data_IF_575043119412
#
_entry.id   IF_575043119412
#
_cell.length_a   1.000
_cell.length_b   1.000
_cell.length_c   1.000
_cell.angle_alpha   90.00
_cell.angle_beta   90.00
_cell.angle_gamma   90.00
#
_symmetry.space_group_name_H-M   'P 1'
#
loop_
_entity.id
_entity.type
_entity.pdbx_description
1 polymer ?
#
# COMPACT_ATOMS: atom_id res chain seq x y z
N UNK A 1 -9.48 -3.61 -1.27
CA UNK A 1 -8.39 -3.96 -2.23
C UNK A 1 -7.16 -4.54 -2.03
N UNK A 2 -6.88 -4.88 -1.03
CA UNK A 2 -5.89 -6.02 -0.60
C UNK A 2 -6.57 -7.63 -1.33
N UNK A 3 -7.27 -8.25 -0.66
CA UNK A 3 -7.97 -9.36 -1.62
C UNK A 3 -8.20 -8.87 -2.68
N UNK A 4 -7.38 -9.86 -3.85
CA UNK A 4 -7.79 -9.81 -5.33
C UNK A 4 -6.85 -9.03 -6.38
N UNK A 5 -6.44 -7.67 -5.47
CA UNK A 5 -5.35 -7.10 -6.11
C UNK A 5 -4.13 -7.24 -6.06
N UNK A 6 -4.03 -7.68 -4.68
CA UNK A 6 -2.66 -8.04 -3.87
C UNK A 6 -1.99 -7.37 -3.20
N UNK A 7 -1.20 -7.06 -2.47
CA UNK A 7 0.29 -6.10 -2.08
C UNK A 7 1.00 -5.44 -2.82
N UNK A 8 0.96 -3.76 -2.99
CA UNK A 8 1.52 -2.85 -3.71
C UNK A 8 2.46 -2.43 -3.40
N UNK A 9 4.01 -1.88 -3.45
CA UNK A 9 4.75 -0.86 -3.62
C UNK A 9 4.51 0.20 -4.99
N UNK A 10 4.05 0.90 -4.23
CA UNK A 10 3.73 2.35 -5.42
C UNK A 10 3.46 3.34 -5.03
N UNK A 11 3.53 4.48 -5.80
CA UNK A 11 3.47 6.06 -5.31
C UNK A 11 1.68 6.23 -5.63
N UNK A 12 0.76 5.51 -6.34
CA UNK A 12 -0.37 5.99 -7.10
C UNK A 12 -1.09 5.90 -5.31
N UNK A 13 -1.59 7.27 -5.59
CA UNK A 13 -3.31 8.15 -4.61
C UNK A 13 -3.93 7.84 -5.84
N UNK A 14 -5.14 7.19 -5.44
CA UNK A 14 -6.73 7.10 -5.41
C UNK A 14 -7.84 8.49 -5.42
N UNK A 15 -8.14 8.56 -6.48
CA UNK A 15 -9.02 10.13 -6.06
C UNK A 15 -10.33 9.93 -6.59
N UNK A 16 -11.14 10.59 -6.06
CA UNK A 16 -12.57 10.44 -6.12
C UNK A 16 -13.28 10.24 -7.31
N UNK A 17 -13.85 9.16 -7.81
CA UNK A 17 -14.19 8.88 -8.82
C UNK A 17 -13.48 8.16 -10.05
N UNK A 18 -12.28 7.37 -9.20
CA UNK A 18 -10.91 6.23 -9.40
C UNK A 18 -11.65 5.20 -9.99
N UNK A 19 -11.89 4.69 -10.67
CA UNK A 19 -12.24 3.27 -11.36
C UNK A 19 -11.04 2.64 -11.63
N UNK A 20 -10.54 1.14 -11.13
CA UNK A 20 -9.48 0.78 -11.31
C UNK A 20 -9.56 -0.66 -11.77
N UNK A 21 -9.49 -1.49 -12.93
CA UNK A 21 -9.39 -2.73 -13.20
C UNK A 21 -9.03 -3.61 -12.04
N UNK A 22 -9.72 -4.90 -12.00
CA UNK A 22 -9.06 -5.93 -11.47
C UNK A 22 -8.77 -6.88 -12.66
N UNK A 23 -7.70 -7.75 -11.83
CA UNK A 23 -7.34 -9.20 -12.91
C UNK A 23 -8.83 -9.83 -13.33
N UNK A 24 -8.54 -10.67 -14.15
CA UNK A 24 -9.81 -12.23 -14.76
C UNK A 24 -9.54 -13.00 -14.27
N UNK A 25 -10.12 -12.88 -12.77
CA UNK A 25 -9.84 -13.63 -12.05
C UNK A 25 -10.98 -14.94 -11.94
N UNK A 26 -10.79 -16.07 -11.71
CA UNK A 26 -12.19 -16.86 -11.97
C UNK A 26 -12.87 -16.93 -10.85
N UNK A 27 -12.30 -16.97 -9.42
CA UNK A 27 -14.00 -16.36 -8.48
C UNK A 27 -14.50 -15.21 -8.46
N UNK A 28 -14.26 -14.42 -9.84
CA UNK A 28 -15.02 -13.03 -9.99
C UNK A 28 -15.71 -13.34 -11.35
N UNK A 29 -15.74 -14.61 -12.33
CA UNK A 29 -16.16 -14.82 -13.42
C UNK A 29 -17.95 -15.29 -13.60
N UNK A 30 -18.73 -15.18 -14.32
CA UNK A 30 -19.78 -15.78 -14.29
C UNK A 30 -20.30 -16.86 -13.62
N UNK A 31 -21.52 -17.09 -12.94
CA UNK A 31 -21.12 -18.37 -12.03
C UNK A 31 -20.36 -18.65 -11.19
N UNK A 32 -19.42 -18.27 -10.68
CA UNK A 32 -18.20 -18.33 -9.83
C UNK A 32 -19.47 -17.70 -8.53
N UNK A 33 -18.43 -17.93 -7.49
CA UNK A 33 -18.87 -17.45 -6.13
C UNK A 33 -19.02 -15.67 -5.90
N UNK A 34 -18.07 -15.45 -6.53
CA UNK A 34 -17.98 -13.43 -6.03
C UNK A 34 -18.74 -12.94 -7.65
N UNK A 35 -19.57 -13.49 -8.81
CA UNK A 35 -19.71 -13.36 -10.16
C UNK A 35 -20.69 -11.49 -9.46
N UNK A 36 -20.93 -11.68 -8.39
CA UNK A 36 -21.46 -10.01 -8.05
C UNK A 36 -21.07 -8.98 -7.52
N UNK A 37 -19.00 -8.99 -7.81
CA UNK A 37 -18.23 -8.19 -7.58
C UNK A 37 -18.16 -7.87 -9.22
N UNK A 38 -17.92 -6.87 -8.84
CA UNK A 38 -17.66 -5.78 -10.33
C UNK A 38 -16.64 -5.90 -10.29
N UNK A 39 -15.85 -6.52 -12.16
CA UNK A 39 -14.33 -6.74 -12.28
C UNK A 39 -13.69 -5.20 -12.19
N UNK A 40 -14.12 -4.20 -11.80
CA UNK A 40 -13.67 -3.14 -11.21
C UNK A 40 -13.96 -2.90 -10.17
N UNK A 41 -12.59 -2.03 -9.17
CA UNK A 41 -12.76 -1.53 -7.74
C UNK A 41 -13.12 -0.18 -8.10
N UNK A 42 -14.26 0.58 -7.03
CA UNK A 42 -14.29 1.99 -7.09
C UNK A 42 -14.11 2.33 -5.55
N UNK A 43 -13.15 3.36 -5.24
CA UNK A 43 -12.14 2.68 -3.94
C UNK A 43 -13.05 3.94 -2.93
N UNK A 44 -13.88 4.54 -3.54
CA UNK A 44 -14.96 5.85 -2.87
C UNK A 44 -16.43 5.82 -2.91
N UNK A 45 -16.76 4.35 -3.24
CA UNK A 45 -18.38 4.32 -3.05
C UNK A 45 -18.40 3.60 -2.14
N UNK A 46 -19.96 4.49 -1.27
CA UNK A 46 -19.94 3.96 0.24
C UNK A 46 -21.19 2.61 0.23
N UNK A 47 -21.01 1.79 0.67
CA UNK A 47 -21.86 0.87 0.74
C UNK A 47 -22.87 0.24 1.40
N UNK A 48 -22.61 1.42 2.62
CA UNK A 48 -23.93 0.64 4.15
C UNK A 48 -24.06 2.35 5.00
N UNK A 49 -23.72 3.26 4.36
CA UNK A 49 -23.91 4.08 5.40
C UNK A 49 -23.30 4.58 6.87
N UNK A 50 -22.88 3.79 7.37
CA UNK A 50 -21.96 3.74 8.73
C UNK A 50 -21.14 4.45 8.68
N UNK A 51 -20.58 5.30 9.55
CA UNK A 51 -19.80 6.61 9.73
C UNK A 51 -18.31 5.46 10.40
N UNK A 52 -16.95 5.57 9.74
CA UNK A 52 -16.34 4.40 10.14
C UNK A 52 -15.16 6.20 11.39
N UNK A 53 -14.47 5.70 11.94
CA UNK A 53 -13.37 6.16 12.80
C UNK A 53 -11.97 6.37 12.55
N UNK A 54 -11.28 7.34 12.89
CA UNK A 54 -9.51 7.07 13.08
C UNK A 54 -9.52 7.92 14.43
N UNK A 55 -8.12 7.41 14.71
CA UNK A 55 -7.83 8.24 16.35
C UNK A 55 -5.87 8.20 15.88
N UNK A 56 -5.81 9.24 15.62
CA UNK A 56 -4.20 9.64 15.72
C UNK A 56 -3.43 10.48 16.67
N UNK A 57 -2.54 10.20 17.28
CA UNK A 57 -1.12 10.90 17.83
C UNK A 57 -0.03 11.26 17.27
N UNK A 58 0.38 12.14 17.94
CA UNK A 58 1.78 12.58 17.35
C UNK A 58 2.36 12.92 18.19
N UNK A 59 3.80 13.04 18.63
CA UNK A 59 4.92 13.60 19.69
C UNK A 59 6.26 13.98 19.04
N UNK A 60 6.67 14.95 18.80
CA UNK A 60 7.73 15.72 18.63
C UNK A 60 8.73 15.84 19.85
N UNK A 61 9.52 15.02 19.78
CA UNK A 61 10.08 14.94 21.16
C UNK A 61 11.99 15.72 20.71
N UNK A 62 12.06 16.53 21.16
CA UNK A 62 13.00 17.34 21.70
C UNK A 62 13.71 18.42 20.08
N UNK A 63 12.56 18.21 18.77
CA UNK A 63 12.37 18.79 17.84
C UNK A 63 13.09 17.78 16.90
N UNK A 64 14.05 16.63 17.58
CA UNK A 64 14.57 15.26 16.22
C UNK A 64 14.14 14.80 16.25
N UNK A 65 13.02 13.68 17.41
CA UNK A 65 12.56 12.64 16.94
C UNK A 65 11.14 12.93 16.70
N UNK A 66 10.56 12.35 15.89
CA UNK A 66 9.01 12.61 15.31
C UNK A 66 8.57 10.75 15.95
N UNK A 67 7.29 10.78 16.40
CA UNK A 67 6.54 9.65 16.29
C UNK A 67 5.10 9.92 16.42
N UNK A 68 4.48 9.14 15.44
CA UNK A 68 3.48 8.93 15.26
C UNK A 68 2.31 7.74 15.60
N UNK A 69 1.60 8.00 15.92
CA UNK A 69 0.54 6.37 16.15
C UNK A 69 -0.73 6.53 15.32
N UNK A 70 -1.16 6.08 14.88
CA UNK A 70 -3.17 5.67 14.24
C UNK A 70 -3.62 4.64 14.88
N UNK A 71 -4.60 4.38 15.18
CA UNK A 71 -5.81 3.51 14.80
C UNK A 71 -7.08 3.61 13.82
N UNK A 72 -7.10 3.45 13.11
CA UNK A 72 -8.47 3.31 12.07
C UNK A 72 -9.45 2.31 11.90
N UNK A 73 -10.73 2.46 11.64
CA UNK A 73 -11.76 1.40 11.92
C UNK A 73 -12.89 2.13 10.90
N UNK A 74 -12.87 1.32 9.90
CA UNK A 74 -14.26 2.16 9.20
C UNK A 74 -15.63 1.67 9.03
N UNK A 75 -15.80 0.58 9.76
CA UNK A 75 -16.73 0.16 10.79
C UNK A 75 -17.63 -0.07 9.87
N UNK A 76 -17.13 -1.09 8.52
CA UNK A 76 -18.33 -0.93 7.42
C UNK A 76 -18.71 -2.12 7.66
N UNK A 77 -20.16 -2.57 7.21
CA UNK A 77 -21.12 -3.88 7.39
C UNK A 77 -20.14 -4.73 5.87
N UNK A 78 -19.58 -5.83 6.61
CA UNK A 78 -19.07 -6.81 5.40
C UNK A 78 -20.11 -7.08 4.89
N UNK A 79 -21.12 -7.30 4.93
CA UNK A 79 -22.35 -7.94 4.10
C UNK A 79 -22.68 -7.01 3.13
N UNK A 80 -22.76 -6.07 3.24
CA UNK A 80 -23.23 -5.04 2.46
C UNK A 80 -22.40 -5.07 0.94
N UNK A 81 -23.36 -4.46 -0.30
CA UNK A 81 -22.82 -4.40 -1.35
C UNK A 81 -24.07 -3.70 -2.13
N UNK A 82 -23.26 -2.48 -3.00
CA UNK A 82 -23.84 -1.73 -3.66
C UNK A 82 -22.66 -0.94 -4.79
N UNK A 83 -23.34 -1.24 -5.84
CA UNK A 83 -22.85 -0.96 -7.16
C UNK A 83 -22.41 -2.20 -7.69
N UNK A 84 -22.34 -3.80 -7.62
CA UNK A 84 -20.89 -4.49 -7.43
C UNK A 84 -19.78 -4.61 -6.77
N UNK A 85 -19.99 -3.64 -5.53
CA UNK A 85 -19.26 -3.27 -4.53
C UNK A 85 -19.19 -3.36 -3.35
N UNK A 86 -18.47 -4.89 -3.31
CA UNK A 86 -18.64 -4.93 -1.44
C UNK A 86 -18.28 -4.19 -0.32
N UNK A 87 -18.87 -4.22 1.10
CA UNK A 87 -18.38 -3.63 1.92
C UNK A 87 -17.62 -4.02 2.63
N UNK A 88 -16.25 -3.82 2.84
CA UNK A 88 -14.74 -4.16 3.41
C UNK A 88 -14.61 -3.99 4.99
N UNK A 89 -15.15 -4.59 5.99
CA UNK A 89 -14.73 -4.16 7.10
C UNK A 89 -13.49 -4.16 7.35
N UNK A 90 -12.52 -3.26 7.63
CA UNK A 90 -11.15 -2.84 7.45
C UNK A 90 -10.97 -2.01 9.05
N UNK A 91 -9.81 -2.71 9.85
CA UNK A 91 -9.47 -2.04 11.13
C UNK A 91 -7.65 -2.26 10.74
N UNK A 92 -7.15 -1.08 11.10
CA UNK A 92 -5.51 -1.36 11.54
C UNK A 92 -5.10 -0.08 12.38
N UNK A 93 -3.69 -0.54 12.97
CA UNK A 93 -3.16 0.44 13.56
C UNK A 93 -1.43 0.64 12.84
N UNK A 94 -1.64 1.69 13.03
CA UNK A 94 -0.20 2.24 12.39
C UNK A 94 0.97 2.55 13.15
N UNK A 95 2.53 2.85 13.18
CA UNK A 95 3.02 3.66 14.06
C UNK A 95 4.12 3.83 12.84
N UNK A 96 4.31 5.12 13.22
CA UNK A 96 5.78 6.30 12.27
C UNK A 96 6.58 6.80 13.25
N UNK A 97 7.86 6.83 12.83
CA UNK A 97 8.94 7.28 13.43
C UNK A 97 9.68 7.93 12.22
N UNK A 98 10.48 8.92 12.96
CA UNK A 98 11.40 9.85 12.03
C UNK A 98 12.19 10.34 13.01
N UNK A 99 13.63 10.10 12.63
CA UNK A 99 14.78 11.53 13.53
C UNK A 99 15.88 10.56 12.48
N UNK A 100 17.05 11.40 12.87
CA UNK A 100 18.46 11.25 12.52
C UNK A 100 19.26 10.94 13.07
N UNK A 101 20.34 10.19 12.70
CA UNK A 101 21.61 9.23 12.68
C UNK A 101 23.00 10.32 13.07
N UNK A 102 23.53 10.08 13.74
CA UNK A 102 25.01 10.74 13.41
C UNK A 102 25.38 10.97 12.02
N UNK A 103 26.00 11.44 11.50
CA UNK A 103 26.41 11.71 10.15
C UNK A 103 25.56 12.44 9.35
N UNK A 104 24.36 12.61 9.88
CA UNK A 104 23.11 13.56 8.90
C UNK A 104 22.32 12.29 8.40
N UNK A 105 22.16 11.11 8.82
CA UNK A 105 21.19 10.51 8.17
C UNK A 105 20.27 10.28 8.70
N UNK A 106 18.81 10.72 7.75
CA UNK A 106 17.98 11.04 8.26
C UNK A 106 17.39 9.35 8.16
N UNK A 107 16.68 8.86 9.24
CA UNK A 107 15.23 7.50 9.26
C UNK A 107 14.25 8.19 8.93
N UNK A 108 13.11 7.40 8.36
CA UNK A 108 12.02 7.00 8.18
C UNK A 108 11.43 5.67 8.66
N UNK A 109 10.69 5.04 9.84
CA UNK A 109 10.79 4.11 9.69
C UNK A 109 8.69 4.06 10.18
N UNK A 110 8.18 2.63 9.49
CA UNK A 110 6.80 2.34 10.06
C UNK A 110 6.53 1.05 10.18
N UNK A 111 5.71 0.27 10.64
CA UNK A 111 4.60 -0.44 11.00
C UNK A 111 3.37 -0.27 10.96
N UNK A 112 2.48 -1.17 10.31
CA UNK A 112 1.14 -1.19 10.16
C UNK A 112 0.70 -3.01 10.40
N UNK A 113 -0.74 -2.58 11.36
CA UNK A 113 -1.12 -4.04 11.03
C UNK A 113 -2.38 -4.03 11.28
N UNK A 114 -3.39 -5.12 10.85
CA UNK A 114 -4.39 -4.80 10.76
C UNK A 114 -5.43 -5.48 10.16
N UNK A 115 -6.46 -5.92 9.84
CA UNK A 115 -7.30 -6.66 9.28
C UNK A 115 -8.57 -6.64 8.29
N UNK A 116 -9.00 -7.17 7.40
CA UNK A 116 -9.93 -6.67 6.38
C UNK A 116 -11.00 -7.90 5.88
N UNK A 117 -12.37 -7.88 6.28
CA UNK A 117 -13.23 -9.15 6.23
C UNK A 117 -14.23 -8.03 5.12
N UNK A 118 -15.13 -9.45 4.45
CA UNK A 118 -16.02 -9.39 3.51
C UNK A 118 -16.48 -10.36 3.26
N UNK A 119 -18.56 -10.31 3.22
CA UNK A 119 -19.32 -11.45 2.65
C UNK A 119 -19.30 -12.17 3.74
N UNK A 120 -20.30 -12.98 3.60
CA UNK A 120 -21.30 -14.00 4.69
C UNK A 120 -20.36 -15.19 5.26
N UNK A 121 -20.50 -15.57 6.65
CA UNK A 121 -19.83 -16.56 7.26
C UNK A 121 -20.64 -17.75 6.92
N UNK A 122 -19.47 -18.59 6.62
CA UNK A 122 -20.02 -20.24 5.67
C UNK A 122 -20.01 -21.01 6.84
N UNK A 123 -18.76 -21.81 7.49
CA UNK A 123 -18.59 -22.47 8.82
C UNK A 123 -17.13 -22.19 9.32
N UNK A 124 -17.57 -20.82 9.80
CA UNK A 124 -16.29 -20.32 10.70
C UNK A 124 -15.93 -19.11 9.96
N UNK A 125 -14.61 -18.45 9.20
CA UNK A 125 -14.26 -17.22 9.28
C UNK A 125 -15.48 -16.40 7.54
N UNK A 126 -15.30 -15.29 7.30
CA UNK A 126 -15.89 -14.72 6.44
C UNK A 126 -15.83 -15.63 5.22
N UNK A 127 -16.23 -15.32 4.00
CA UNK A 127 -15.53 -15.82 2.65
C UNK A 127 -14.82 -14.84 2.29
N UNK A 128 -14.51 -13.91 2.73
CA UNK A 128 -13.05 -13.17 3.06
C UNK A 128 -12.85 -12.85 4.23
N UNK A 129 -11.02 -13.18 4.52
CA UNK A 129 -11.20 -12.62 5.78
C UNK A 129 -9.25 -12.87 6.24
N UNK A 130 -8.71 -11.78 6.07
CA UNK A 130 -7.15 -11.46 5.87
C UNK A 130 -6.60 -10.63 7.11
N UNK A 131 -5.64 -10.59 7.49
CA UNK A 131 -4.92 -9.92 8.31
C UNK A 131 -4.02 -9.69 7.78
N UNK A 132 -2.92 -8.18 7.98
CA UNK A 132 -2.47 -7.98 7.02
C UNK A 132 -1.17 -7.30 8.28
N UNK A 133 0.20 -7.58 7.92
CA UNK A 133 1.14 -6.95 8.61
C UNK A 133 2.42 -6.28 7.41
N UNK A 134 2.79 -4.82 8.05
CA UNK A 134 4.36 -4.53 6.87
C UNK A 134 4.93 -3.64 7.80
N UNK A 135 5.81 -3.57 7.39
CA UNK A 135 7.22 -2.95 8.12
C UNK A 135 8.09 -1.96 7.19
N UNK A 136 8.70 -0.86 7.38
CA UNK A 136 9.65 -0.12 6.42
C UNK A 136 10.30 0.04 7.25
N UNK A 137 12.07 0.68 6.58
CA UNK A 137 12.47 1.45 6.96
C UNK A 137 13.49 1.80 5.92
N UNK A 138 13.38 3.04 5.73
CA UNK A 138 14.07 4.09 4.94
C UNK A 138 15.43 4.89 5.85
N UNK A 139 16.30 4.74 5.08
CA UNK A 139 17.48 5.37 5.52
C UNK A 139 18.23 6.62 4.28
N UNK A 140 17.75 7.88 4.32
CA UNK A 140 18.00 8.85 3.35
C UNK A 140 19.43 10.15 3.95
N UNK A 141 20.62 10.07 3.17
CA UNK A 141 21.45 11.56 3.49
C UNK A 141 21.56 12.43 2.02
N UNK A 142 21.57 13.53 2.68
CA UNK A 142 21.80 14.61 1.37
C UNK A 142 23.32 15.18 1.55
N UNK A 143 24.24 15.16 0.51
CA UNK A 143 25.40 15.25 0.57
C UNK A 143 25.72 16.16 -0.44
N UNK A 144 25.98 17.78 -0.19
CA UNK A 144 25.81 18.93 -1.34
C UNK A 144 24.61 18.81 -1.89
N UNK A 145 24.57 18.88 -2.88
CA UNK A 145 23.74 18.52 -4.22
C UNK A 145 22.69 17.00 -4.35
N UNK A 146 23.68 16.45 -3.72
CA UNK A 146 23.16 14.82 -4.40
C UNK A 146 22.46 13.86 -2.60
N UNK A 147 21.20 13.51 -3.09
CA UNK A 147 20.44 12.81 -2.03
C UNK A 147 20.45 11.00 -2.55
N UNK A 148 20.91 10.96 -1.63
CA UNK A 148 20.54 8.93 -1.54
C UNK A 148 19.65 8.59 -0.71
N UNK A 149 18.94 7.22 -1.11
CA UNK A 149 17.88 7.00 0.08
C UNK A 149 17.55 5.51 -0.29
N UNK A 150 17.89 4.72 0.79
CA UNK A 150 17.81 3.23 0.62
C UNK A 150 16.37 3.30 1.49
N UNK A 151 15.21 1.97 0.95
CA UNK A 151 14.33 1.35 1.80
C UNK A 151 14.34 0.35 1.40
N UNK A 152 14.08 -0.43 2.87
CA UNK A 152 13.77 -2.31 3.05
C UNK A 152 12.24 -2.28 3.55
N UNK A 153 11.20 -3.12 2.62
CA UNK A 153 10.10 -3.44 3.46
C UNK A 153 10.08 -4.86 3.18
N UNK A 154 8.79 -4.74 4.14
CA UNK A 154 8.89 -6.31 4.52
C UNK A 154 7.08 -6.28 4.44
N UNK A 155 6.31 -7.18 4.08
CA UNK A 155 4.72 -7.63 4.48
C UNK A 155 4.13 -8.65 3.86
N UNK A 156 2.79 -8.33 4.49
CA UNK A 156 2.27 -9.88 4.48
C UNK A 156 0.74 -9.84 4.91
N UNK A 157 -0.01 -10.54 4.25
CA UNK A 157 -1.35 -10.79 4.23
C UNK A 157 -1.61 -12.49 3.99
N UNK A 158 -1.94 -12.37 5.26
CA UNK A 158 -2.37 -13.91 6.14
C UNK A 158 -4.01 -14.06 5.69
N UNK A 159 -4.17 -15.07 4.56
CA UNK A 159 -5.52 -15.35 4.33
C UNK A 159 -6.22 -16.46 5.50
N UNK A 160 -7.12 -15.77 6.08
CA UNK A 160 -7.39 -16.45 7.59
C UNK A 160 -9.05 -17.59 7.38
N UNK A 161 -9.38 -17.47 6.15
CA UNK A 161 -10.54 -18.27 5.03
C UNK A 161 -10.05 -19.32 4.28
N UNK A 162 -11.17 -20.41 4.05
CA UNK A 162 -10.90 -21.79 3.12
C UNK A 162 -11.36 -21.38 1.88
N UNK A 163 -11.87 -20.22 1.11
CA UNK A 163 -12.60 -20.07 0.30
C UNK A 163 -12.11 -20.87 -0.97
N UNK A 164 -13.19 -21.05 -1.47
CA UNK A 164 -12.53 -22.14 -2.97
C UNK A 164 -12.08 -21.81 -3.85
N UNK A 165 -10.75 -21.22 -4.46
CA UNK A 165 -10.16 -20.50 -5.36
C UNK A 165 -10.07 -19.24 -5.38
N UNK A 166 -10.02 -18.96 -4.17
CA UNK A 166 -9.32 -17.57 -3.84
C UNK A 166 -8.37 -16.97 -2.63
N UNK A 167 -7.59 -17.59 -2.79
CA UNK A 167 -6.33 -17.79 -1.74
C UNK A 167 -5.62 -16.11 -1.93
N UNK A 168 -6.09 -15.47 -0.78
CA UNK A 168 -5.36 -14.16 -0.86
C UNK A 168 -4.52 -13.64 0.13
N UNK A 169 -3.76 -14.76 0.47
CA UNK A 169 -2.19 -14.91 0.83
C UNK A 169 -1.11 -14.58 -0.14
N UNK A 170 -0.44 -13.50 0.62
CA UNK A 170 0.96 -12.63 0.27
C UNK A 170 1.83 -12.53 1.01
N UNK A 171 2.88 -13.02 0.68
CA UNK A 171 4.24 -12.15 1.35
C UNK A 171 5.87 -11.64 0.50
N UNK A 172 6.45 -10.61 0.82
CA UNK A 172 7.40 -10.51 0.49
C UNK A 172 8.05 -9.24 1.33
N UNK A 173 9.55 -9.43 0.33
CA UNK A 173 10.31 -8.28 0.90
C UNK A 173 10.32 -7.11 -0.62
N UNK A 174 11.09 -6.16 -0.04
CA UNK A 174 11.42 -5.37 -1.26
C UNK A 174 12.91 -4.11 -0.92
N UNK A 175 13.28 -3.78 -1.66
CA UNK A 175 14.49 -2.80 -1.83
C UNK A 175 14.08 -1.67 -2.56
N UNK A 176 14.12 -0.40 -2.16
CA UNK A 176 14.09 0.99 -3.17
C UNK A 176 15.54 1.42 -2.85
N UNK A 177 15.67 1.46 -3.94
CA UNK A 177 16.84 2.67 -3.67
C UNK A 177 17.02 4.07 -4.66
N UNK A 178 17.02 5.34 -3.97
CA UNK A 178 16.51 6.26 -4.61
C UNK A 178 17.63 6.83 -4.72
N UNK A 179 17.98 7.54 -6.04
CA UNK A 179 18.74 8.88 -6.00
C UNK A 179 18.35 10.45 -6.67
N UNK A 180 18.90 11.20 -5.98
CA UNK A 180 18.58 13.06 -6.61
C UNK A 180 19.60 13.89 -6.66
N UNK A 181 19.53 14.48 -7.89
CA UNK A 181 20.86 15.02 -8.16
C UNK A 181 19.90 16.66 -8.32
N UNK A 182 20.51 17.82 -7.71
CA UNK A 182 20.18 19.14 -7.76
C UNK A 182 21.05 19.32 -8.60
N UNK A 183 20.87 19.49 -10.03
CA UNK A 183 22.25 20.51 -10.39
C UNK A 183 21.93 22.02 -10.70
N UNK A 184 21.05 21.87 -10.27
CA UNK A 184 20.45 23.69 -9.72
C UNK A 184 18.99 23.86 -9.39
N UNK A 185 18.36 24.86 -9.03
CA UNK A 185 17.35 24.69 -8.18
C UNK A 185 16.33 24.60 -9.75
N UNK A 186 16.78 24.59 -10.71
CA UNK A 186 15.58 24.72 -12.27
C UNK A 186 16.29 23.12 -13.16
N UNK A 187 17.36 22.39 -12.39
CA UNK A 187 16.80 21.27 -12.91
C UNK A 187 17.69 20.02 -11.96
N UNK A 188 16.56 19.04 -11.79
CA UNK A 188 16.77 17.96 -10.85
C UNK A 188 16.90 16.83 -11.76
N UNK A 189 17.55 15.34 -11.51
CA UNK A 189 17.55 14.58 -11.82
C UNK A 189 17.16 13.52 -10.72
N UNK A 190 16.43 12.54 -11.10
CA UNK A 190 16.24 11.89 -10.17
C UNK A 190 15.83 10.11 -10.82
N UNK A 191 16.58 8.96 -10.23
CA UNK A 191 16.95 7.56 -10.47
C UNK A 191 16.50 6.84 -9.28
N UNK A 192 15.36 5.81 -9.72
CA UNK A 192 14.49 4.69 -8.44
C UNK A 192 14.56 3.65 -9.01
N UNK A 193 15.35 2.86 -8.29
CA UNK A 193 15.58 1.25 -8.20
C UNK A 193 14.40 0.63 -7.43
N UNK A 194 13.67 -0.25 -7.66
CA UNK A 194 12.79 -1.23 -6.64
C UNK A 194 13.16 -2.36 -7.43
N UNK A 195 13.05 -3.74 -6.12
CA UNK A 195 13.14 -5.26 -6.32
C UNK A 195 11.75 -5.64 -5.38
N UNK A 196 11.02 -6.19 -6.24
CA UNK A 196 10.33 -7.00 -4.76
C UNK A 196 10.54 -8.80 -4.85
N UNK A 197 10.09 -9.14 -3.97
CA UNK A 197 10.76 -10.38 -3.95
C UNK A 197 9.59 -11.15 -3.49
N UNK A 198 8.50 -12.18 -3.93
CA UNK A 198 7.54 -12.14 -3.27
C UNK A 198 6.68 -13.40 -3.73
N UNK A 199 5.84 -13.99 -2.86
CA UNK A 199 5.06 -15.36 -2.74
C UNK A 199 3.29 -14.98 -2.64
N UNK A 200 3.20 -14.78 -3.57
CA UNK A 200 1.60 -14.90 -4.23
C UNK A 200 0.83 -15.78 -5.30
N UNK A 201 0.24 -16.86 -4.16
CA UNK A 201 -0.52 -17.52 -4.96
C UNK A 201 -1.11 -17.96 -5.73
N UNK A 202 -1.96 -16.99 -6.14
CA UNK A 202 -3.00 -16.28 -6.60
C UNK A 202 -2.36 -16.05 -8.11
N UNK A 203 -1.11 -15.55 -8.65
CA UNK A 203 -0.40 -15.72 -9.84
C UNK A 203 -0.49 -17.04 -10.42
N UNK A 204 -0.37 -18.20 -10.08
CA UNK A 204 -0.91 -19.36 -10.67
C UNK A 204 -2.19 -19.36 -11.28
N UNK A 205 -3.65 -18.69 -11.25
CA UNK A 205 -4.32 -18.78 -11.95
C UNK A 205 -4.32 -17.98 -12.82
N UNK A 206 -3.11 -17.48 -13.73
CA UNK A 206 -2.49 -16.64 -14.77
C UNK A 206 -1.40 -17.82 -15.42
N UNK A 207 -1.42 -18.72 -15.37
CA UNK A 207 -0.22 -19.75 -15.58
C UNK A 207 0.74 -19.08 -15.17
N UNK A 208 1.38 -18.05 -13.78
CA UNK A 208 2.82 -17.98 -13.18
C UNK A 208 2.85 -18.24 -11.88
N UNK A 209 4.57 -18.52 -11.91
CA UNK A 209 4.96 -18.91 -11.05
C UNK A 209 3.98 -18.10 -9.41
N UNK A 210 4.00 -18.36 -8.51
CA UNK A 210 3.59 -18.10 -7.25
C UNK A 210 4.76 -17.19 -6.69
N UNK A 211 5.85 -17.43 -6.56
CA UNK A 211 7.27 -17.07 -6.02
C UNK A 211 7.36 -16.14 -7.63
N UNK A 212 7.70 -14.82 -7.49
CA UNK A 212 8.27 -14.08 -8.63
C UNK A 212 9.01 -12.71 -8.06
N UNK A 213 10.45 -12.56 -8.58
CA UNK A 213 11.46 -11.29 -8.43
C UNK A 213 10.80 -10.59 -9.42
N UNK A 214 10.41 -9.44 -8.77
CA UNK A 214 9.78 -7.90 -10.21
C UNK A 214 11.00 -7.09 -9.92
N UNK A 215 11.38 -6.55 -10.72
CA UNK A 215 12.53 -5.11 -10.64
C UNK A 215 11.57 -4.32 -11.62
N UNK A 216 11.74 -2.84 -11.09
CA UNK A 216 11.26 -1.59 -11.94
C UNK A 216 12.31 -0.67 -11.69
N UNK A 217 12.70 -0.26 -12.58
CA UNK A 217 13.58 1.15 -13.10
C UNK A 217 12.98 2.18 -13.61
N UNK A 218 13.06 3.46 -12.39
CA UNK A 218 12.26 4.70 -13.13
C UNK A 218 13.32 6.41 -12.90
N UNK A 219 13.52 6.51 -14.27
CA UNK A 219 14.47 7.85 -14.79
C UNK A 219 13.27 8.95 -15.01
N UNK A 220 13.49 10.06 -13.82
CA UNK A 220 13.10 11.30 -13.93
C UNK A 220 13.90 12.56 -14.06
N UNK A 221 13.39 13.73 -15.01
CA UNK A 221 14.16 14.60 -15.31
C UNK A 221 12.96 16.07 -15.03
N UNK A 222 13.28 16.78 -13.84
CA UNK A 222 12.47 17.99 -13.93
C UNK A 222 12.96 19.65 -14.25
N UNK A 223 12.50 20.15 -14.87
CA UNK A 223 13.03 21.45 -15.30
C UNK A 223 12.07 22.51 -14.94
N UNK A 224 12.40 23.67 -14.13
CA UNK A 224 11.47 24.13 -13.61
C UNK A 224 11.50 25.55 -15.40
N UNK A 225 10.60 26.14 -15.58
CA UNK A 225 10.72 26.96 -16.98
C UNK A 225 10.07 28.20 -16.35
N UNK A 226 11.23 29.73 -16.05
CA UNK A 226 10.26 30.42 -15.58
C UNK A 226 11.07 31.28 -14.60
N UNK A 227 10.62 32.40 -14.03
CA UNK A 227 11.70 33.53 -13.24
C UNK A 227 11.44 32.74 -12.11
N UNK A 228 12.31 32.79 -10.81
CA UNK A 228 12.07 32.43 -9.37
C UNK A 228 11.12 33.29 -8.43
N UNK A 229 10.29 33.75 -8.38
CA UNK A 229 9.51 34.56 -7.71
C UNK A 229 10.66 35.26 -6.39
N UNK A 230 11.04 36.48 -6.36
CA UNK A 230 12.05 36.73 -5.24
C UNK A 230 10.99 37.53 -4.31
N UNK A 231 11.17 36.22 -3.19
CA UNK A 231 10.67 36.85 -1.96
C UNK A 231 11.37 37.91 -1.54
N UNK A 232 11.02 39.14 -1.17
CA UNK A 232 11.38 40.16 -0.61
C UNK A 232 11.86 39.78 0.91
#
# INVERSE_FOLDING_TARGET
MLAWRGWALHDRQSRFGDVLPLAPLPQLAPGAMFERQSPRAEPFVETDDRPGFYFGAEVVLNRKVLLRFTQYDNHADPLSLRDGQHGWSTRFQHVGAQFELPAGIGVVAQRLDGRTAMGPRLTGPRVVDADFDSYFVLLTKLIASHRVSVRYDDFLVADNDHTPHDDNSESGRAWLVGYRYAKSPRLVLNAEWLEIDSERPARAYFAQSPAALERFLQLRVSVLVGRPSRQR
#
